data_IF_890433377295
#
_entry.id   IF_890433377295
#
_cell.length_a   1.000
_cell.length_b   1.000
_cell.length_c   1.000
_cell.angle_alpha   90.00
_cell.angle_beta   90.00
_cell.angle_gamma   90.00
#
_symmetry.space_group_name_H-M   'P 1'
#
loop_
_entity.id
_entity.type
_entity.pdbx_description
1 polymer ?
#
# COMPACT_ATOMS: atom_id res chain seq x y z
N UNK A 1 -2.26 33.21 -44.96
CA UNK A 1 -1.52 31.73 -45.35
C UNK A 1 -0.82 31.34 -44.23
N UNK A 2 0.62 32.15 -44.37
CA UNK A 2 1.72 31.61 -42.52
C UNK A 2 0.45 31.66 -41.23
N UNK A 3 -0.54 32.15 -40.75
CA UNK A 3 -1.53 32.24 -39.42
C UNK A 3 -2.18 30.99 -39.46
N UNK A 4 -2.69 30.11 -40.74
CA UNK A 4 -3.33 29.43 -41.03
C UNK A 4 -2.50 27.90 -40.77
N UNK A 5 -1.35 28.05 -41.33
CA UNK A 5 0.18 26.91 -41.39
C UNK A 5 0.23 26.97 -39.68
N UNK A 6 0.92 27.96 -38.84
CA UNK A 6 1.03 28.02 -37.59
C UNK A 6 -0.37 27.04 -36.75
N UNK A 7 -1.67 27.32 -37.15
CA UNK A 7 -2.44 26.97 -36.27
C UNK A 7 -3.00 25.38 -36.68
N UNK A 8 -2.71 24.92 -37.57
CA UNK A 8 -2.68 23.55 -38.15
C UNK A 8 -1.36 22.76 -37.26
N UNK A 9 0.05 23.36 -37.26
CA UNK A 9 0.51 22.90 -36.78
C UNK A 9 0.78 22.82 -35.06
N UNK A 10 -0.43 23.80 -34.24
CA UNK A 10 -0.46 23.78 -32.98
C UNK A 10 -1.02 22.45 -32.88
N UNK A 11 -2.40 22.42 -33.42
CA UNK A 11 -3.74 21.66 -33.65
C UNK A 11 -3.14 19.98 -33.57
N UNK A 12 -2.10 20.25 -34.62
CA UNK A 12 -1.41 18.53 -35.06
C UNK A 12 -0.53 18.44 -33.60
N UNK A 13 0.33 19.47 -32.97
CA UNK A 13 1.09 19.24 -31.95
C UNK A 13 0.00 18.25 -30.78
N UNK A 14 -1.09 19.32 -30.19
CA UNK A 14 -2.13 18.24 -29.58
C UNK A 14 -3.05 16.95 -29.29
N UNK A 15 -2.61 17.17 -31.04
CA UNK A 15 -3.07 14.97 -31.55
C UNK A 15 -2.27 14.38 -30.95
N UNK A 16 -0.96 14.74 -30.99
CA UNK A 16 0.62 13.35 -30.52
C UNK A 16 0.66 13.63 -29.13
N UNK A 17 -0.38 14.19 -28.36
CA UNK A 17 0.07 13.77 -26.87
C UNK A 17 -0.66 12.78 -26.10
N UNK A 18 0.00 11.50 -26.18
CA UNK A 18 -0.16 10.39 -25.85
C UNK A 18 0.23 10.76 -24.16
N UNK A 19 -0.67 10.29 -23.22
CA UNK A 19 -0.12 10.49 -21.72
C UNK A 19 -0.96 9.14 -21.30
N UNK A 20 -0.01 8.38 -20.49
CA UNK A 20 -0.03 7.06 -20.37
C UNK A 20 -1.72 7.80 -18.54
N UNK A 21 -2.15 6.74 -18.60
CA UNK A 21 -3.37 6.71 -17.49
C UNK A 21 -2.96 6.09 -16.53
N UNK A 22 -2.87 7.18 -15.29
CA UNK A 22 -3.45 6.54 -14.31
C UNK A 22 -2.80 5.36 -13.32
N UNK A 23 -2.71 5.30 -11.76
CA UNK A 23 -2.66 4.39 -11.41
C UNK A 23 -3.75 2.69 -11.97
N UNK A 24 -2.51 1.86 -12.05
CA UNK A 24 -3.02 0.56 -12.24
C UNK A 24 -3.25 -0.38 -11.82
N UNK A 25 -5.07 -1.01 -11.41
CA UNK A 25 -4.98 -2.00 -10.35
C UNK A 25 -4.21 -3.44 -11.13
N UNK A 26 -3.88 -3.66 -9.65
CA UNK A 26 -3.14 -5.26 -9.70
C UNK A 26 -3.27 -5.98 -10.21
N UNK A 27 -4.47 -6.17 -10.30
CA UNK A 27 -5.59 -7.76 -10.65
C UNK A 27 -5.79 -7.16 -11.83
N UNK A 28 -5.32 -6.22 -12.52
CA UNK A 28 -5.91 -5.82 -14.04
C UNK A 28 -4.62 -5.69 -14.82
N UNK A 29 -3.01 -6.14 -14.10
CA UNK A 29 -1.84 -6.23 -14.46
C UNK A 29 -1.82 -7.55 -16.21
N UNK A 30 -2.22 -8.51 -15.80
CA UNK A 30 -1.77 -9.36 -16.70
C UNK A 30 -3.02 -9.35 -18.03
N UNK A 31 -4.16 -8.77 -17.45
CA UNK A 31 -5.32 -8.76 -18.50
C UNK A 31 -5.48 -7.81 -19.42
N UNK A 32 -4.96 -6.32 -18.86
CA UNK A 32 -5.54 -5.60 -19.46
C UNK A 32 -4.07 -4.21 -19.85
N UNK A 33 -3.27 -4.83 -19.16
CA UNK A 33 -1.69 -3.73 -19.32
C UNK A 33 -0.23 -4.34 -19.16
N UNK A 34 -0.10 -5.77 -19.42
CA UNK A 34 1.13 -6.23 -19.65
C UNK A 34 1.63 -5.67 -21.03
N UNK A 35 1.03 -5.65 -21.79
CA UNK A 35 1.35 -5.41 -23.14
C UNK A 35 2.32 -3.49 -22.97
N UNK A 36 1.56 -2.49 -22.88
CA UNK A 36 2.02 -1.25 -22.45
C UNK A 36 3.04 -1.35 -21.33
N UNK A 37 2.67 -2.26 -20.20
CA UNK A 37 4.15 -1.99 -19.56
C UNK A 37 5.39 -3.05 -19.98
N UNK A 38 5.28 -3.43 -20.89
CA UNK A 38 6.32 -4.63 -22.04
C UNK A 38 6.77 -3.28 -22.80
N UNK A 39 6.23 -2.81 -23.28
CA UNK A 39 5.97 -1.65 -24.28
C UNK A 39 7.17 -0.36 -23.49
N UNK A 40 6.45 0.09 -22.20
CA UNK A 40 7.46 1.47 -22.20
C UNK A 40 8.78 -0.13 -20.99
N UNK A 41 8.93 -0.89 -21.48
CA UNK A 41 10.46 -1.55 -21.13
C UNK A 41 10.21 -2.43 -19.48
N UNK A 42 9.03 -2.92 -19.16
CA UNK A 42 9.31 -3.98 -18.03
C UNK A 42 9.81 -5.57 -18.68
N UNK A 43 10.59 -5.47 -18.26
CA UNK A 43 11.41 -7.27 -18.36
C UNK A 43 10.79 -8.49 -17.71
N UNK A 44 10.37 -8.15 -16.47
CA UNK A 44 9.63 -9.03 -15.61
C UNK A 44 8.46 -9.33 -15.97
N UNK A 45 7.48 -10.75 -15.63
CA UNK A 45 6.42 -10.64 -16.31
C UNK A 45 4.96 -10.45 -15.12
N UNK A 46 4.13 -9.89 -15.99
CA UNK A 46 3.64 -8.90 -14.45
C UNK A 46 3.13 -10.05 -13.73
N UNK A 47 2.83 -11.61 -13.64
CA UNK A 47 2.50 -12.76 -12.68
C UNK A 47 3.66 -12.58 -11.30
N UNK A 48 4.88 -12.03 -11.63
CA UNK A 48 5.90 -11.85 -10.93
C UNK A 48 5.80 -10.53 -10.01
N UNK A 49 4.89 -9.49 -10.35
CA UNK A 49 5.16 -8.24 -9.62
C UNK A 49 3.07 -8.64 -8.69
N UNK A 50 2.31 -9.54 -9.61
CA UNK A 50 1.23 -9.72 -8.61
C UNK A 50 0.89 -11.21 -8.85
N UNK A 51 0.38 -11.92 -8.23
CA UNK A 51 -0.11 -13.10 -8.53
C UNK A 51 -1.35 -13.44 -6.92
N UNK A 52 -2.26 -13.73 -7.69
CA UNK A 52 -3.62 -13.83 -6.78
C UNK A 52 -3.41 -15.39 -6.16
N UNK A 53 -2.40 -16.49 -7.04
CA UNK A 53 -2.68 -17.69 -5.98
C UNK A 53 -1.13 -18.16 -5.88
N UNK A 54 -0.09 -16.71 -5.64
CA UNK A 54 1.44 -17.49 -5.44
C UNK A 54 1.75 -16.28 -4.59
N UNK A 55 2.81 -16.14 -4.71
CA UNK A 55 3.77 -15.52 -4.01
C UNK A 55 3.94 -14.51 -5.65
N UNK A 56 4.52 -13.08 -4.90
CA UNK A 56 5.05 -12.25 -6.23
C UNK A 56 5.18 -10.96 -5.38
N UNK A 57 6.18 -10.09 -5.85
CA UNK A 57 6.84 -8.86 -5.56
C UNK A 57 5.71 -8.21 -4.20
N UNK A 58 4.29 -8.01 -4.89
CA UNK A 58 2.94 -7.36 -4.09
C UNK A 58 3.72 -7.99 -2.25
N UNK A 59 3.98 -8.94 -2.25
CA UNK A 59 4.16 -9.67 -1.09
C UNK A 59 4.80 -8.97 -0.35
N UNK A 60 5.97 -8.75 -0.68
CA UNK A 60 6.94 -7.86 0.09
C UNK A 60 7.07 -6.72 0.96
N UNK A 61 5.20 -5.78 0.10
CA UNK A 61 5.05 -4.34 0.12
C UNK A 61 3.86 -4.43 1.22
N UNK A 62 3.78 -3.68 2.23
CA UNK A 62 3.01 -3.36 3.39
C UNK A 62 2.70 -2.26 3.83
N UNK A 63 1.23 -2.18 4.41
CA UNK A 63 0.68 -0.95 4.83
C UNK A 63 1.68 -0.89 6.52
N UNK A 64 2.47 0.43 6.29
CA UNK A 64 2.88 0.48 7.48
C UNK A 64 2.38 1.94 8.25
N UNK A 65 1.86 1.65 9.47
CA UNK A 65 1.17 2.38 10.45
C UNK A 65 -0.02 2.84 9.33
N UNK A 66 -0.68 4.21 10.13
CA UNK A 66 -2.06 4.49 9.51
C UNK A 66 -1.95 4.85 7.94
N UNK A 67 -0.70 5.36 7.71
CA UNK A 67 -0.71 6.16 5.73
C UNK A 67 0.70 5.97 5.35
N UNK A 68 1.45 5.06 5.09
CA UNK A 68 2.66 4.83 5.24
C UNK A 68 2.94 3.58 4.25
N UNK A 69 3.83 2.98 3.41
CA UNK A 69 4.37 2.13 3.04
C UNK A 69 5.38 1.40 3.66
N UNK A 70 5.97 0.10 3.64
CA UNK A 70 6.97 -0.44 4.41
C UNK A 70 7.61 -1.80 3.28
N UNK A 71 8.53 -1.84 3.17
CA UNK A 71 8.97 -3.32 2.68
C UNK A 71 9.81 -4.48 3.49
N UNK A 72 9.52 -5.49 3.27
CA UNK A 72 9.63 -6.65 3.98
C UNK A 72 11.19 -7.07 2.93
N UNK A 73 11.97 -7.23 3.72
CA UNK A 73 13.31 -7.73 3.19
C UNK A 73 13.97 -8.84 3.96
N UNK A 74 13.49 -9.89 4.89
CA UNK A 74 13.83 -10.63 5.34
C UNK A 74 12.87 -11.64 6.08
N UNK A 75 13.37 -13.01 5.50
CA UNK A 75 12.16 -13.88 6.28
C UNK A 75 11.72 -13.92 7.25
N UNK A 76 12.63 -13.06 8.35
CA UNK A 76 12.53 -12.78 9.98
C UNK A 76 11.29 -11.98 10.44
N UNK A 77 10.87 -11.04 9.50
CA UNK A 77 9.90 -9.65 9.26
C UNK A 77 10.60 -8.62 9.31
N UNK A 78 11.84 -8.39 9.17
CA UNK A 78 12.42 -6.89 9.16
C UNK A 78 12.13 -6.12 7.69
N UNK A 79 11.43 -4.51 8.41
CA UNK A 79 10.75 -3.78 7.25
C UNK A 79 11.58 -2.73 7.34
N UNK A 80 11.76 -2.11 6.14
CA UNK A 80 12.52 -0.90 6.02
C UNK A 80 11.17 0.09 5.19
N UNK A 81 10.96 1.40 5.94
CA UNK A 81 9.99 2.29 5.88
C UNK A 81 10.73 3.51 5.37
N UNK A 82 10.29 4.34 5.42
CA UNK A 82 10.57 6.19 5.12
C UNK A 82 11.06 6.68 6.79
N UNK A 83 12.11 7.50 6.91
CA UNK A 83 12.40 8.21 8.47
C UNK A 83 10.80 8.53 8.94
N UNK A 84 10.52 9.68 8.07
CA UNK A 84 9.34 10.22 8.78
C UNK A 84 8.05 9.10 8.61
N UNK A 85 8.33 7.85 8.51
CA UNK A 85 7.02 6.88 9.01
C UNK A 85 6.78 6.59 10.34
N UNK A 86 8.28 6.45 10.25
CA UNK A 86 8.93 5.89 11.72
C UNK A 86 9.30 6.82 12.78
N UNK A 87 8.94 7.99 12.49
CA UNK A 87 9.27 9.44 12.93
C UNK A 87 8.72 9.65 14.20
N UNK A 88 7.28 8.89 14.63
CA UNK A 88 6.81 8.60 15.81
C UNK A 88 7.12 8.14 16.68
N UNK A 89 7.66 6.75 16.34
CA UNK A 89 8.31 5.38 17.34
C UNK A 89 8.96 5.78 17.70
N UNK A 90 9.97 6.40 16.85
CA UNK A 90 11.51 6.93 17.33
C UNK A 90 11.84 8.44 18.35
N UNK A 91 10.38 9.15 17.89
CA UNK A 91 10.17 10.36 19.27
C UNK A 91 9.74 9.90 20.34
N UNK A 92 8.97 8.55 20.66
CA UNK A 92 8.26 8.08 22.11
C UNK A 92 9.21 6.99 22.41
N UNK A 93 10.38 7.12 21.79
CA UNK A 93 11.66 5.92 22.99
C UNK A 93 12.46 7.54 23.00
N UNK A 94 12.71 8.50 22.26
CA UNK A 94 13.63 9.51 22.79
C UNK A 94 13.61 10.33 24.14
N UNK A 95 14.48 10.69 25.03
CA UNK A 95 14.30 11.24 26.33
C UNK A 95 15.70 11.99 25.92
N UNK A 96 16.25 12.64 26.91
CA UNK A 96 16.79 13.66 27.60
C UNK A 96 18.60 12.80 27.20
N UNK A 97 18.36 11.35 27.97
CA UNK A 97 19.62 10.41 27.95
C UNK A 97 19.69 9.84 27.21
N UNK A 98 18.58 9.79 26.05
CA UNK A 98 18.87 9.20 24.74
C UNK A 98 18.17 9.53 23.44
N UNK A 99 18.46 10.75 22.98
CA UNK A 99 18.23 11.48 22.07
C UNK A 99 18.23 10.52 20.73
N UNK A 100 17.31 9.65 20.66
CA UNK A 100 17.32 9.16 18.91
C UNK A 100 16.94 9.75 18.10
N UNK A 101 16.61 10.89 17.83
CA UNK A 101 16.39 11.51 16.91
C UNK A 101 17.71 12.27 16.70
N UNK A 102 18.40 12.86 17.80
CA UNK A 102 19.73 13.13 17.06
C UNK A 102 20.48 12.37 16.88
N UNK A 103 20.94 11.08 17.26
CA UNK A 103 21.95 10.47 17.79
C UNK A 103 21.66 8.91 16.77
N UNK A 104 20.33 9.11 16.33
CA UNK A 104 19.50 7.34 16.20
C UNK A 104 19.68 6.27 16.56
N UNK A 105 19.32 5.38 16.10
CA UNK A 105 19.48 4.31 17.02
C UNK A 105 19.92 2.84 16.33
N UNK A 106 20.47 1.68 16.74
CA UNK A 106 20.74 0.50 16.07
C UNK A 106 20.81 -0.61 17.31
N UNK A 107 19.93 -1.60 17.01
CA UNK A 107 19.84 -2.76 18.09
C UNK A 107 20.83 -3.65 17.49
N UNK A 108 21.34 -4.18 18.40
CA UNK A 108 22.37 -5.21 17.83
C UNK A 108 22.38 -6.65 18.50
N UNK A 109 21.14 -6.55 19.49
CA UNK A 109 20.48 -8.07 19.75
C UNK A 109 18.64 -8.08 19.52
N UNK A 110 18.77 -8.69 19.61
CA UNK A 110 16.73 -8.89 19.89
C UNK A 110 16.15 -8.22 20.77
N UNK A 111 16.64 -8.34 22.16
CA UNK A 111 16.79 -7.90 23.05
C UNK A 111 16.62 -6.01 23.36
N UNK A 112 17.63 -5.80 22.70
CA UNK A 112 17.19 -4.47 22.57
C UNK A 112 16.85 -3.84 21.71
N UNK A 113 15.84 -4.39 20.77
CA UNK A 113 14.95 -4.13 19.95
C UNK A 113 13.40 -3.18 20.77
N UNK A 114 13.30 -1.96 20.07
CA UNK A 114 12.07 -1.22 21.26
C UNK A 114 10.88 -1.38 20.42
N UNK A 115 9.75 -1.68 20.92
CA UNK A 115 8.18 -2.17 20.71
C UNK A 115 7.63 -0.67 20.65
N UNK A 116 7.30 -0.78 19.81
CA UNK A 116 6.47 0.62 19.03
C UNK A 116 5.04 0.11 19.52
N UNK A 117 4.55 0.77 20.44
CA UNK A 117 3.21 0.93 20.86
C UNK A 117 2.19 1.72 20.07
N UNK A 118 1.01 1.04 19.59
CA UNK A 118 0.04 1.16 18.69
C UNK A 118 0.52 1.49 17.16
N UNK A 119 1.41 0.96 16.64
CA UNK A 119 1.99 0.78 15.51
C UNK A 119 1.76 -0.43 15.12
N UNK A 120 1.50 -0.50 13.72
CA UNK A 120 0.76 -1.68 13.17
C UNK A 120 1.26 -1.69 11.56
N UNK A 121 1.72 -3.33 10.98
CA UNK A 121 1.78 -3.40 9.81
C UNK A 121 1.03 -4.62 8.73
N UNK A 122 0.31 -3.88 7.94
CA UNK A 122 -0.55 -4.83 7.33
C UNK A 122 -0.21 -4.97 6.16
N UNK A 123 -0.15 -6.71 5.81
CA UNK A 123 0.10 -7.26 4.26
C UNK A 123 -1.28 -6.96 4.04
N UNK A 124 -1.30 -6.95 2.48
CA UNK A 124 -2.91 -7.42 1.63
C UNK A 124 -2.41 -8.73 0.94
N UNK A 125 -3.06 -9.84 1.61
CA UNK A 125 -2.85 -11.07 1.50
C UNK A 125 -3.44 -11.09 0.23
N UNK A 126 -4.81 -10.91 -0.34
CA UNK A 126 -5.56 -10.96 -1.45
C UNK A 126 -6.47 -10.41 -1.77
N UNK A 127 -6.42 -9.61 -3.26
CA UNK A 127 -7.56 -8.64 -3.73
C UNK A 127 -8.44 -10.15 -4.45
N UNK A 128 -9.53 -9.63 -4.39
CA UNK A 128 -10.72 -10.41 -5.43
C UNK A 128 -11.81 -9.31 -5.72
N UNK A 129 -12.05 -9.66 -7.02
CA UNK A 129 -13.49 -8.68 -7.43
C UNK A 129 -14.46 -9.89 -6.87
N UNK A 130 -15.12 -8.94 -6.61
CA UNK A 130 -16.65 -8.96 -5.91
C UNK A 130 -17.74 -8.26 -6.87
N UNK A 131 -17.32 -8.16 -8.05
CA UNK A 131 -18.61 -7.09 -8.09
C UNK A 131 -19.84 -7.26 -8.98
N UNK A 132 -19.72 -8.86 -9.15
CA UNK A 132 -21.04 -9.39 -9.76
C UNK A 132 -21.91 -9.54 -8.69
N UNK A 133 -21.00 -10.31 -7.66
CA UNK A 133 -22.10 -10.56 -6.22
C UNK A 133 -22.34 -9.01 -5.56
N UNK A 134 -21.40 -8.27 -5.30
CA UNK A 134 -21.84 -6.86 -4.80
C UNK A 134 -23.38 -6.81 -5.42
N UNK A 135 -23.55 -6.68 -6.87
CA UNK A 135 -24.64 -6.04 -7.61
C UNK A 135 -25.91 -6.96 -7.90
N UNK A 136 -25.32 -8.30 -7.05
CA UNK A 136 -26.42 -9.09 -7.01
C UNK A 136 -26.85 -9.05 -5.29
N UNK A 137 -26.44 -8.70 -4.65
CA UNK A 137 -26.70 -7.83 -3.18
C UNK A 137 -27.12 -6.92 -3.16
N UNK A 138 -27.01 -6.39 -4.01
CA UNK A 138 -27.34 -4.34 -4.25
C UNK A 138 -28.93 -4.28 -4.75
N UNK A 139 -29.16 -5.96 -5.79
CA UNK A 139 -30.65 -6.10 -6.24
C UNK A 139 -31.59 -6.39 -5.16
N UNK A 140 -31.21 -7.57 -4.09
CA UNK A 140 -32.05 -8.34 -3.62
C UNK A 140 -31.96 -7.44 -2.28
N UNK A 141 -30.96 -6.77 -2.09
CA UNK A 141 -31.10 -6.12 -0.68
C UNK A 141 -32.09 -4.72 -0.46
N UNK A 142 -33.02 -4.64 0.62
CA UNK A 142 -33.84 -3.41 0.53
C UNK A 142 -32.49 -1.94 0.88
N UNK A 143 -33.03 -1.03 -0.04
CA UNK A 143 -32.24 0.13 -0.35
C UNK A 143 -33.15 1.53 -0.70
N UNK A 144 -33.91 1.89 0.37
CA UNK A 144 -34.78 3.00 0.70
C UNK A 144 -34.00 4.18 -0.33
N UNK A 145 -32.86 4.21 -0.31
CA UNK A 145 -32.39 5.86 -0.26
C UNK A 145 -31.47 5.86 -1.53
N UNK A 146 -31.42 4.32 -1.99
CA UNK A 146 -30.14 4.10 -3.50
C UNK A 146 -28.62 4.44 -2.83
N UNK A 147 -28.03 4.02 -1.66
CA UNK A 147 -26.94 4.60 -1.08
C UNK A 147 -25.88 3.40 -0.67
N UNK A 148 -26.37 2.15 -1.20
CA UNK A 148 -25.67 1.01 -0.15
C UNK A 148 -24.79 0.40 -1.10
N UNK A 149 -24.61 0.99 -2.44
CA UNK A 149 -23.38 0.55 -3.67
C UNK A 149 -22.44 1.49 -3.10
N UNK A 150 -22.19 2.42 -2.14
CA UNK A 150 -21.14 3.29 -1.14
C UNK A 150 -21.09 3.48 -0.20
N UNK A 151 -21.70 2.61 0.38
CA UNK A 151 -22.64 2.72 2.37
C UNK A 151 -21.12 1.63 2.88
N UNK A 152 -20.24 2.27 3.45
CA UNK A 152 -19.25 1.60 4.25
C UNK A 152 -19.73 0.31 4.96
N UNK A 153 -20.76 0.45 5.93
CA UNK A 153 -21.82 -0.18 6.61
C UNK A 153 -22.08 -1.10 5.72
N UNK A 154 -23.12 -0.98 4.37
CA UNK A 154 -23.57 -1.87 4.21
C UNK A 154 -22.65 -2.82 3.32
N UNK A 155 -21.44 -2.61 2.81
CA UNK A 155 -20.39 -3.11 2.58
C UNK A 155 -19.33 -3.80 3.15
N UNK A 156 -19.26 -3.42 4.65
CA UNK A 156 -18.84 -4.58 5.12
C UNK A 156 -19.59 -5.39 5.51
N UNK A 157 -21.16 -5.53 5.73
CA UNK A 157 -22.05 -6.75 5.86
C UNK A 157 -21.96 -7.47 4.13
N UNK A 158 -22.05 -7.00 3.19
CA UNK A 158 -21.79 -7.80 2.39
C UNK A 158 -20.29 -8.69 2.00
N UNK A 159 -19.17 -7.98 2.67
CA UNK A 159 -18.15 -8.66 2.45
C UNK A 159 -17.82 -9.88 3.83
N UNK A 160 -18.53 -9.70 4.67
CA UNK A 160 -18.92 -10.57 5.94
C UNK A 160 -19.93 -11.74 5.32
N UNK A 161 -20.80 -11.89 4.68
CA UNK A 161 -21.58 -12.50 4.03
C UNK A 161 -20.88 -13.52 2.81
N UNK A 162 -19.93 -12.77 2.08
CA UNK A 162 -19.28 -13.56 1.30
C UNK A 162 -18.23 -13.88 1.73
N UNK A 163 -17.47 -13.63 2.54
CA UNK A 163 -16.44 -14.49 3.50
C UNK A 163 -17.03 -15.89 3.98
N UNK A 164 -17.85 -15.70 4.29
CA UNK A 164 -18.65 -17.10 5.32
C UNK A 164 -18.94 -18.31 3.73
N UNK A 165 -19.66 -17.06 2.67
CA UNK A 165 -19.72 -18.26 1.26
C UNK A 165 -18.92 -18.95 0.84
N UNK A 166 -17.87 -18.10 0.81
CA UNK A 166 -16.13 -18.84 0.34
C UNK A 166 -15.42 -19.53 1.14
N UNK A 167 -15.84 -19.38 2.56
CA UNK A 167 -14.98 -20.11 3.98
C UNK A 167 -14.10 -19.42 3.93
N UNK A 168 -13.67 -18.09 4.03
CA UNK A 168 -12.61 -17.41 4.41
C UNK A 168 -12.55 -17.33 6.06
N UNK A 169 -11.40 -18.11 6.30
CA UNK A 169 -11.86 -17.89 7.63
C UNK A 169 -11.10 -16.18 8.22
N UNK A 170 -11.47 -15.68 9.23
CA UNK A 170 -11.41 -14.78 10.07
C UNK A 170 -10.52 -15.25 11.31
N UNK A 171 -9.54 -15.42 11.01
CA UNK A 171 -8.38 -15.32 12.39
C UNK A 171 -8.00 -14.17 12.78
N UNK A 172 -7.29 -14.38 14.19
CA UNK A 172 -6.72 -13.09 14.84
C UNK A 172 -5.81 -12.56 13.71
N UNK A 173 -6.05 -10.83 13.84
CA UNK A 173 -5.20 -10.00 12.53
C UNK A 173 -5.99 -10.14 11.16
N UNK A 174 -6.35 -10.97 11.05
CA UNK A 174 -6.98 -10.71 9.81
C UNK A 174 -8.46 -9.98 9.77
N UNK A 175 -8.44 -8.87 8.72
CA UNK A 175 -9.55 -8.30 8.33
C UNK A 175 -9.81 -8.05 6.81
N UNK A 176 -11.51 -8.02 6.47
CA UNK A 176 -12.13 -7.84 4.88
C UNK A 176 -12.05 -6.36 5.16
N UNK A 177 -11.81 -5.78 3.87
CA UNK A 177 -12.04 -4.59 3.23
C UNK A 177 -12.93 -4.68 2.08
N UNK A 178 -13.94 -4.55 1.97
CA UNK A 178 -14.84 -4.49 0.16
C UNK A 178 -14.74 -2.27 0.37
N UNK A 179 -14.33 -2.74 -0.71
CA UNK A 179 -14.54 -0.91 -1.23
C UNK A 179 -14.89 -0.65 -2.79
N UNK A 180 -15.69 0.24 -3.17
CA UNK A 180 -16.23 0.42 -4.02
C UNK A 180 -14.84 1.52 -5.01
N UNK A 181 -15.03 1.06 -6.22
CA UNK A 181 -14.39 2.05 -7.24
C UNK A 181 -14.95 1.99 -8.49
N UNK A 182 -14.84 3.36 -8.74
CA UNK A 182 -14.99 4.30 -10.49
C UNK A 182 -16.34 4.01 -10.17
N UNK A 183 -16.66 4.89 -8.44
CA UNK A 183 -18.29 5.34 -8.29
C UNK A 183 -18.82 4.41 -8.23
N UNK A 184 -18.50 2.64 -8.31
CA UNK A 184 -19.74 1.96 -7.30
C UNK A 184 -19.00 0.51 -8.70
N UNK A 185 -18.50 0.95 -9.96
CA UNK A 185 -18.99 0.63 -10.95
C UNK A 185 -17.87 -0.64 -11.20
N UNK A 186 -17.06 -1.20 -9.71
CA UNK A 186 -16.39 -2.07 -9.58
C UNK A 186 -16.02 -2.69 -8.07
N UNK A 187 -16.23 -3.66 -7.21
CA UNK A 187 -16.00 -3.57 -5.90
C UNK A 187 -15.02 -4.85 -5.87
N UNK A 188 -13.82 -4.50 -5.09
CA UNK A 188 -12.96 -5.39 -4.77
C UNK A 188 -12.99 -5.58 -3.28
N UNK A 189 -12.40 -6.81 -3.20
CA UNK A 189 -12.78 -7.51 -1.31
C UNK A 189 -11.04 -7.40 -1.71
N UNK A 190 -10.62 -6.66 -0.24
CA UNK A 190 -9.17 -6.78 0.54
C UNK A 190 -9.22 -7.74 1.80
N UNK A 191 -8.76 -9.13 1.83
CA UNK A 191 -8.18 -9.71 2.59
C UNK A 191 -6.67 -9.55 2.91
N UNK A 192 -6.68 -8.77 4.62
CA UNK A 192 -5.79 -8.72 4.87
C UNK A 192 -5.18 -8.91 6.32
N UNK A 193 -3.99 -9.00 6.74
CA UNK A 193 -3.45 -9.21 7.85
C UNK A 193 -2.98 -8.45 8.59
N UNK A 194 -2.87 -7.92 9.57
CA UNK A 194 -2.61 -7.11 10.73
C UNK A 194 -1.50 -7.72 11.98
N UNK A 195 -0.54 -6.89 12.36
CA UNK A 195 0.82 -7.52 12.84
C UNK A 195 0.72 -6.38 13.51
N UNK A 196 0.46 -6.29 15.12
CA UNK A 196 1.03 -5.21 16.40
C UNK A 196 1.67 -5.22 17.11
N UNK A 197 2.54 -6.35 16.89
CA UNK A 197 3.67 -6.30 17.57
C UNK A 197 4.84 -5.86 16.76
N UNK A 198 5.30 -4.40 17.06
CA UNK A 198 6.20 -4.10 16.10
C UNK A 198 7.19 -3.29 16.74
N UNK A 199 8.50 -4.02 16.21
CA UNK A 199 9.93 -3.15 17.17
C UNK A 199 11.02 -2.74 16.39
N UNK A 200 11.06 -1.21 16.79
CA UNK A 200 12.18 -0.61 16.07
C UNK A 200 13.72 -1.33 16.22
N UNK A 201 14.05 -1.73 15.35
CA UNK A 201 15.48 -1.94 14.88
C UNK A 201 16.75 -1.36 15.20
N UNK A 202 16.26 -0.09 13.91
CA UNK A 202 17.30 0.90 14.02
C UNK A 202 16.34 2.37 13.00
N UNK A 203 17.54 2.95 12.97
CA UNK A 203 16.70 4.57 12.92
C UNK A 203 17.86 5.24 12.48
N UNK A 204 18.75 6.15 11.65
CA UNK A 204 19.14 6.72 11.44
C UNK A 204 18.88 8.36 12.25
N UNK A 205 20.34 8.94 12.57
CA UNK A 205 20.05 10.55 13.02
C UNK A 205 18.79 11.12 12.03
N UNK A 206 18.33 11.97 12.59
CA UNK A 206 17.14 12.70 11.82
C UNK A 206 17.50 13.71 11.23
N UNK A 207 18.81 14.11 11.41
CA UNK A 207 19.71 14.74 10.05
C UNK A 207 20.05 14.73 8.60
N UNK A 208 19.76 12.99 8.93
CA UNK A 208 20.07 12.21 7.98
C UNK A 208 19.05 11.55 7.24
N UNK A 209 18.11 11.09 7.65
CA UNK A 209 17.06 10.56 7.90
C UNK A 209 15.67 11.15 7.26
N UNK A 210 15.44 12.79 7.81
CA UNK A 210 14.46 13.17 7.26
C UNK A 210 14.92 13.44 5.77
N UNK A 211 13.71 14.17 5.07
CA UNK A 211 13.39 14.09 3.41
C UNK A 211 13.74 15.43 3.64
N UNK A 212 14.69 15.94 2.57
CA UNK A 212 15.93 17.12 2.73
C UNK A 212 16.52 17.53 3.85
N UNK A 213 17.30 16.82 3.87
CA UNK A 213 18.00 16.75 5.58
C UNK A 213 18.72 18.29 5.26
N UNK A 214 19.85 18.37 6.44
CA UNK A 214 20.21 19.74 6.60
C UNK A 214 22.01 20.04 5.61
N UNK A 215 21.62 19.02 4.41
CA UNK A 215 23.01 19.36 3.69
C UNK A 215 22.61 18.91 2.40
N UNK A 216 22.78 19.88 1.06
CA UNK A 216 22.27 20.52 0.10
C UNK A 216 22.15 19.43 -1.13
N UNK A 217 22.52 18.01 -0.82
CA UNK A 217 23.24 17.30 -2.03
C UNK A 217 22.54 16.02 -1.88
N UNK A 218 20.94 16.28 -1.57
CA UNK A 218 20.08 15.10 -0.74
C UNK A 218 19.10 14.35 -1.70
N UNK A 219 19.20 13.41 -2.05
CA UNK A 219 18.59 11.84 -2.48
C UNK A 219 18.29 11.61 -0.83
N UNK A 220 18.54 12.25 0.46
CA UNK A 220 19.05 11.00 1.74
C UNK A 220 17.86 11.04 2.53
N UNK A 221 16.43 11.40 1.78
CA UNK A 221 15.01 11.31 2.36
C UNK A 221 15.06 9.83 2.40
N UNK A 222 15.94 9.19 1.85
CA UNK A 222 15.26 7.83 1.39
C UNK A 222 15.51 6.84 2.67
N UNK A 223 16.76 7.35 3.18
CA UNK A 223 16.90 6.48 4.09
C UNK A 223 16.24 5.56 4.99
N UNK A 224 16.12 4.42 5.46
CA UNK A 224 14.99 3.93 5.92
C UNK A 224 15.12 3.50 7.33
N UNK A 225 13.91 3.86 8.41
CA UNK A 225 13.92 3.36 9.76
C UNK A 225 13.81 1.82 9.69
N UNK A 226 14.34 1.04 9.98
CA UNK A 226 14.12 -0.69 10.46
C UNK A 226 13.34 -0.82 11.27
N UNK A 227 12.41 -1.85 11.02
CA UNK A 227 11.61 -2.22 12.33
C UNK A 227 11.30 -3.99 12.06
N UNK A 228 10.92 -4.30 13.22
CA UNK A 228 10.63 -6.07 12.68
C UNK A 228 8.79 -6.29 13.20
N UNK A 229 8.49 -7.39 12.52
CA UNK A 229 7.42 -7.95 12.89
C UNK A 229 7.29 -8.84 13.74
N UNK A 230 7.14 -9.39 14.59
CA UNK A 230 6.97 -10.24 15.17
C UNK A 230 5.80 -11.11 14.92
N UNK A 231 5.39 -12.37 14.78
CA UNK A 231 4.87 -13.43 14.58
C UNK A 231 3.79 -13.79 16.21
N UNK A 232 2.61 -13.22 15.85
CA UNK A 232 1.38 -13.29 17.14
C UNK A 232 1.44 -14.45 17.69
#
# INVERSE_FOLDING_TARGET
>A
MKRILLSLFITSSVLAAHADEGMWMLTDLQKQNEVAMTELGLLIPTNQIYNPDGIALKDAVVHFGGGCTGEVISAEGLVLTNHHCGYGAIQQHSSVEHDYLTDGFWAMSREEELPCKGLTVTYIDRILDVTDYVNEQLKTDDDPNGTNYLSPKYLKTVADRFAKSEGIALTPGRKLELKAFYGGNRYYLFVKTTYSDIRMVGAPPSSIGKFGADTDNLEAGKISTCSRLLPA
#
